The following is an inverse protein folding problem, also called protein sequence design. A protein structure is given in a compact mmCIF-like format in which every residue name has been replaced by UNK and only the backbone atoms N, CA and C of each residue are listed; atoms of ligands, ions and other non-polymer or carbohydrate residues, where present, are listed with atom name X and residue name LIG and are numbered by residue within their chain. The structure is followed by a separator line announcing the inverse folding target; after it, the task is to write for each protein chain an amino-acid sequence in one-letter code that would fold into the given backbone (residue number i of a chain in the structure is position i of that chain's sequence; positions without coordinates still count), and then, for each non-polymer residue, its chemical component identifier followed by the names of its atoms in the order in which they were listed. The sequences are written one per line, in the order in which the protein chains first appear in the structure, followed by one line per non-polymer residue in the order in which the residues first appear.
data_IF_289378395713
#
_entry.id   IF_289378395713
#
_cell.length_a   1.000
_cell.length_b   1.000
_cell.length_c   1.000
_cell.angle_alpha   90.00
_cell.angle_beta   90.00
_cell.angle_gamma   90.00
#
_symmetry.space_group_name_H-M   'P 1'
#
loop_
_entity.id
_entity.type
_entity.pdbx_description
1 polymer ?
#
# COMPACT_ATOMS: atom_id res chain seq x y z
N UNK A 1 8.64 41.21 16.78
CA UNK A 1 7.50 41.86 16.09
C UNK A 1 6.85 40.84 15.14
N UNK A 2 6.15 39.39 15.57
CA UNK A 2 6.13 38.05 15.31
C UNK A 2 4.36 38.30 14.29
N UNK A 3 4.59 38.36 13.14
CA UNK A 3 3.38 38.59 12.75
C UNK A 3 2.83 36.99 11.95
N UNK A 4 1.49 36.59 13.04
CA UNK A 4 1.08 35.09 12.93
C UNK A 4 0.21 35.26 11.90
N UNK A 5 0.06 35.09 10.39
CA UNK A 5 -1.03 34.92 9.68
C UNK A 5 -1.84 33.82 9.17
N UNK A 6 -3.58 34.23 10.23
CA UNK A 6 -4.40 33.70 9.75
C UNK A 6 -4.66 33.04 8.48
N UNK A 7 -5.37 31.72 8.57
CA UNK A 7 -5.46 30.42 7.39
C UNK A 7 -6.92 31.44 6.79
N UNK A 8 -7.75 32.54 7.42
CA UNK A 8 -8.96 32.61 6.90
C UNK A 8 -9.22 33.69 5.63
N UNK A 9 -8.27 34.16 5.14
CA UNK A 9 -8.50 34.86 4.00
C UNK A 9 -7.84 34.23 2.60
N UNK A 10 -8.46 33.63 1.68
CA UNK A 10 -8.36 33.65 0.30
C UNK A 10 -9.80 33.06 -0.62
N UNK A 11 -10.34 34.07 -1.13
CA UNK A 11 -10.92 33.76 -2.25
C UNK A 11 -12.55 33.42 -2.34
N UNK A 12 -12.99 34.81 -2.54
CA UNK A 12 -14.26 34.76 -3.13
C UNK A 12 -14.09 35.01 -4.89
N UNK A 13 -13.97 33.91 -5.43
CA UNK A 13 -13.81 34.30 -6.82
C UNK A 13 -15.11 33.18 -7.72
N UNK A 14 -16.33 33.99 -7.78
CA UNK A 14 -17.49 33.89 -8.44
C UNK A 14 -17.58 33.29 -10.09
N UNK A 15 -17.09 31.78 -9.97
CA UNK A 15 -17.29 31.33 -11.16
C UNK A 15 -18.90 30.35 -10.81
N UNK A 16 -19.96 30.66 -11.62
CA UNK A 16 -20.91 29.53 -11.96
C UNK A 16 -20.14 28.54 -12.56
N UNK A 17 -19.82 27.36 -11.73
CA UNK A 17 -19.60 26.26 -12.70
C UNK A 17 -20.69 25.65 -12.28
N UNK A 18 -21.21 24.45 -12.99
CA UNK A 18 -22.04 23.40 -12.61
C UNK A 18 -21.80 22.54 -11.86
N UNK A 19 -21.98 22.41 -10.77
CA UNK A 19 -21.74 21.72 -9.86
C UNK A 19 -21.83 20.04 -10.32
N UNK A 20 -21.02 19.39 -10.42
CA UNK A 20 -20.99 18.07 -10.21
C UNK A 20 -20.95 17.37 -8.92
N UNK A 21 -21.90 16.66 -8.64
CA UNK A 21 -21.98 16.04 -7.36
C UNK A 21 -20.85 15.51 -6.70
N UNK A 22 -20.16 15.91 -5.80
CA UNK A 22 -18.83 15.48 -5.72
C UNK A 22 -19.10 14.17 -5.23
N UNK A 23 -18.97 12.90 -5.85
CA UNK A 23 -18.91 11.46 -5.45
C UNK A 23 -17.64 11.60 -3.68
N UNK A 24 -18.88 11.01 -2.53
CA UNK A 24 -18.07 10.98 -1.77
C UNK A 24 -17.00 10.29 -1.98
N UNK A 25 -15.68 10.65 -1.76
CA UNK A 25 -14.33 9.89 -1.95
C UNK A 25 -14.85 8.73 -0.19
N UNK A 26 -14.43 7.35 -0.83
CA UNK A 26 -14.92 6.72 0.28
C UNK A 26 -13.97 6.45 1.65
N UNK A 27 -14.47 6.25 3.20
CA UNK A 27 -13.62 6.71 3.56
C UNK A 27 -12.64 5.64 3.92
N UNK A 28 -11.33 6.68 4.04
CA UNK A 28 -9.76 5.53 4.49
C UNK A 28 -9.83 4.80 5.75
N UNK A 29 -10.37 3.98 5.43
CA UNK A 29 -10.63 3.00 7.14
C UNK A 29 -10.29 1.79 6.59
N UNK A 30 -9.92 0.96 7.51
CA UNK A 30 -9.33 -0.24 7.97
C UNK A 30 -10.15 -1.47 7.24
N UNK A 31 -11.84 -0.99 7.42
CA UNK A 31 -13.14 -1.95 7.07
C UNK A 31 -12.85 -2.07 5.66
N UNK A 32 -12.77 -0.88 4.79
CA UNK A 32 -12.48 -0.64 3.47
C UNK A 32 -11.15 -1.19 2.89
N UNK A 33 -10.25 -1.40 3.30
CA UNK A 33 -8.75 -1.88 2.90
C UNK A 33 -9.18 -3.42 2.83
N UNK A 34 -9.90 -4.06 3.79
CA UNK A 34 -9.87 -5.31 4.55
C UNK A 34 -10.97 -6.10 3.13
N UNK A 35 -12.20 -5.12 2.93
CA UNK A 35 -13.04 -5.39 2.17
C UNK A 35 -12.63 -5.63 0.33
N UNK A 36 -11.36 -4.58 0.30
CA UNK A 36 -10.87 -4.35 -1.00
C UNK A 36 -9.98 -5.98 -1.21
N UNK A 37 -9.46 -5.96 -0.01
CA UNK A 37 -8.30 -7.06 0.31
C UNK A 37 -9.15 -8.69 -0.04
N UNK A 38 -10.03 -8.55 0.47
CA UNK A 38 -11.14 -10.00 0.31
C UNK A 38 -11.64 -9.89 -0.90
N UNK A 39 -11.98 -8.90 -1.86
CA UNK A 39 -12.48 -9.78 -2.72
C UNK A 39 -11.33 -9.96 -4.09
N UNK A 40 -10.09 -10.09 -3.77
CA UNK A 40 -9.03 -10.90 -4.23
C UNK A 40 -8.68 -12.06 -3.76
N UNK A 41 -9.58 -12.85 -2.59
CA UNK A 41 -9.64 -14.34 -2.55
C UNK A 41 -10.30 -15.04 -3.37
N UNK A 42 -9.64 -15.94 -4.22
CA UNK A 42 -10.23 -17.03 -4.93
C UNK A 42 -10.01 -15.95 -6.58
N UNK A 43 -9.32 -14.95 -6.61
CA UNK A 43 -9.46 -14.32 -8.12
C UNK A 43 -7.99 -14.36 -8.59
N UNK A 44 -7.25 -14.15 -7.48
CA UNK A 44 -5.87 -13.94 -7.69
C UNK A 44 -4.88 -15.64 -7.43
N UNK A 45 -5.02 -16.36 -7.83
CA UNK A 45 -4.61 -17.86 -7.61
C UNK A 45 -3.34 -18.54 -7.60
N UNK A 46 -2.65 -17.62 -8.72
CA UNK A 46 -1.15 -18.14 -9.31
C UNK A 46 -0.43 -17.35 -8.51
N UNK A 47 0.95 -17.74 -8.05
CA UNK A 47 1.47 -17.20 -7.45
C UNK A 47 2.72 -16.76 -8.13
N UNK A 48 3.33 -15.89 -8.97
CA UNK A 48 4.17 -15.81 -10.04
C UNK A 48 5.39 -14.33 -9.94
N UNK A 49 6.38 -14.34 -9.45
CA UNK A 49 7.25 -13.50 -9.14
C UNK A 49 8.14 -12.89 -10.32
N UNK A 50 8.00 -13.37 -11.74
CA UNK A 50 8.52 -13.08 -12.69
C UNK A 50 8.53 -11.73 -13.11
N UNK A 51 9.90 -10.75 -13.84
CA UNK A 51 9.58 -9.39 -13.89
C UNK A 51 9.08 -9.24 -14.96
N UNK A 52 8.02 -8.21 -15.52
CA UNK A 52 7.15 -8.10 -16.16
C UNK A 52 7.26 -6.43 -16.20
N UNK A 53 7.58 -5.91 -17.59
CA UNK A 53 6.86 -4.36 -17.61
C UNK A 53 5.68 -3.94 -17.79
N UNK A 54 5.45 -3.09 -16.84
CA UNK A 54 4.25 -2.36 -16.19
C UNK A 54 4.31 -1.14 -17.29
N UNK A 55 2.77 -0.72 -17.37
CA UNK A 55 2.22 0.64 -17.35
C UNK A 55 2.71 1.04 -16.13
N UNK A 56 2.83 2.61 -16.46
CA UNK A 56 3.54 3.54 -15.58
C UNK A 56 2.58 4.99 -15.99
N UNK A 57 1.96 5.74 -14.49
CA UNK A 57 1.72 4.14 -13.24
C UNK A 57 0.29 3.81 -13.67
N UNK A 58 0.36 3.01 -12.71
CA UNK A 58 -1.14 2.14 -12.60
C UNK A 58 -0.95 0.54 -13.09
N UNK A 59 0.26 0.26 -13.29
CA UNK A 59 0.48 -0.95 -13.48
C UNK A 59 0.35 -1.63 -12.56
N UNK A 60 -0.63 -2.77 -13.48
CA UNK A 60 -0.63 -4.36 -12.26
C UNK A 60 -0.20 -5.46 -13.38
N UNK A 61 0.52 -6.55 -13.06
CA UNK A 61 0.03 -8.09 -13.58
C UNK A 61 -1.68 -8.81 -13.99
N UNK A 62 -2.00 -9.32 -14.38
CA UNK A 62 -3.31 -10.29 -14.56
C UNK A 62 -3.72 -10.58 -13.16
N UNK A 63 -4.64 -10.02 -13.26
CA UNK A 63 -5.31 -10.50 -11.49
C UNK A 63 -5.13 -11.80 -11.06
N UNK A 64 -5.24 -12.93 -12.23
CA UNK A 64 -5.34 -14.06 -11.68
C UNK A 64 -3.98 -15.05 -10.95
N UNK A 65 -3.26 -13.80 -11.09
CA UNK A 65 -1.68 -14.08 -10.30
C UNK A 65 -1.00 -12.72 -10.04
N UNK A 66 0.08 -13.27 -9.14
CA UNK A 66 0.60 -12.10 -8.36
C UNK A 66 1.66 -13.06 -7.79
N UNK A 67 2.18 -12.04 -6.46
CA UNK A 67 2.92 -11.99 -5.22
C UNK A 67 2.04 -11.29 -4.23
N UNK A 68 2.83 -11.66 -3.25
CA UNK A 68 1.99 -11.31 -1.73
C UNK A 68 2.20 -9.22 -1.97
N UNK A 69 2.84 -8.56 -2.39
CA UNK A 69 2.95 -7.75 -2.59
C UNK A 69 1.86 -6.43 -3.41
N UNK A 70 1.08 -8.02 -4.26
CA UNK A 70 0.33 -7.51 -5.51
C UNK A 70 -0.93 -7.54 -4.71
N UNK A 71 -1.12 -8.34 -3.71
CA UNK A 71 -2.61 -8.33 -2.50
C UNK A 71 -2.77 -6.68 -1.91
N UNK A 72 -1.61 -6.16 -1.49
CA UNK A 72 -1.48 -4.55 -0.77
C UNK A 72 -1.62 -3.91 -1.77
N UNK A 73 -0.82 -3.93 -3.10
CA UNK A 73 -0.93 -2.64 -4.15
C UNK A 73 -2.34 -2.57 -4.54
N UNK A 74 -3.12 -3.97 -4.95
CA UNK A 74 -4.27 -4.07 -5.33
C UNK A 74 -5.08 -2.97 -4.59
N UNK A 75 -5.18 -3.66 -3.35
CA UNK A 75 -6.30 -3.45 -2.07
C UNK A 75 -6.12 -1.64 -1.49
N UNK A 76 -4.93 -0.88 -1.75
CA UNK A 76 -4.66 0.38 -1.89
C UNK A 76 -5.30 0.86 -2.99
N UNK A 77 -5.43 0.35 -4.28
CA UNK A 77 -5.87 0.89 -5.39
C UNK A 77 -7.46 1.05 -5.18
N UNK A 78 -7.60 -0.30 -4.82
CA UNK A 78 -9.40 -0.67 -5.07
C UNK A 78 -9.84 -0.08 -3.99
N UNK A 79 -9.56 0.75 -2.78
CA UNK A 79 -10.10 1.12 -1.76
C UNK A 79 -9.84 2.10 -1.69
N UNK A 80 -9.14 3.21 -2.25
CA UNK A 80 -8.44 4.75 -1.69
C UNK A 80 -8.32 5.16 -3.24
N UNK A 81 -7.77 4.68 -4.25
CA UNK A 81 -7.41 5.56 -5.35
C UNK A 81 -5.82 5.33 -5.53
N UNK A 82 -5.27 4.68 -4.58
CA UNK A 82 -3.31 5.33 -4.31
C UNK A 82 -3.39 4.18 -5.17
N UNK A 83 -2.47 4.74 -5.97
CA UNK A 83 -1.23 3.94 -6.67
C UNK A 83 0.05 3.98 -6.16
N UNK A 84 0.28 2.60 -5.13
CA UNK A 84 1.55 2.93 -4.91
C UNK A 84 3.15 2.59 -5.77
N UNK A 85 2.48 1.83 -6.87
CA UNK A 85 3.66 2.16 -8.05
C UNK A 85 3.93 3.51 -8.12
N UNK A 86 3.33 4.40 -8.35
CA UNK A 86 3.68 5.76 -8.26
C UNK A 86 4.24 6.22 -7.41
N UNK A 87 3.58 5.93 -6.26
CA UNK A 87 4.15 6.32 -4.78
C UNK A 87 5.27 6.37 -4.11
N UNK A 88 5.60 4.85 -4.55
CA UNK A 88 6.63 4.15 -4.32
C UNK A 88 7.96 4.59 -5.03
N UNK A 89 7.67 5.04 -6.53
CA UNK A 89 8.72 5.31 -7.74
C UNK A 89 9.13 6.83 -7.17
N UNK A 90 7.52 8.01 -7.12
CA UNK A 90 8.31 9.28 -6.88
C UNK A 90 9.18 9.23 -5.53
N UNK A 91 9.06 8.58 -4.14
CA UNK A 91 9.91 8.42 -3.18
C UNK A 91 11.01 8.20 -2.99
N UNK A 92 11.49 6.63 -3.80
CA UNK A 92 12.58 5.84 -4.31
C UNK A 92 13.62 7.48 -5.47
N UNK A 93 12.87 8.11 -6.05
CA UNK A 93 13.42 8.81 -6.94
C UNK A 93 14.23 9.71 -6.16
N UNK A 94 13.49 10.75 -5.36
CA UNK A 94 13.59 11.80 -4.17
C UNK A 94 14.79 11.12 -2.88
N UNK A 95 14.33 9.81 -2.74
CA UNK A 95 15.32 9.57 -1.71
C UNK A 95 16.05 7.93 -1.78
N UNK A 96 16.38 7.40 -2.54
CA UNK A 96 17.27 6.52 -3.31
C UNK A 96 18.04 6.08 -2.17
N UNK A 97 18.64 6.83 -1.60
CA UNK A 97 19.66 6.12 -0.53
C UNK A 97 19.23 5.67 0.36
N UNK A 98 18.01 5.72 0.64
CA UNK A 98 17.37 5.69 2.18
C UNK A 98 16.46 3.83 1.95
N UNK A 99 16.39 3.66 0.59
CA UNK A 99 16.00 2.01 -0.11
C UNK A 99 17.17 0.76 0.29
N UNK A 100 16.89 -0.06 -0.01
CA UNK A 100 17.77 -1.33 0.26
C UNK A 100 18.40 -1.54 -1.17
N UNK A 101 19.87 -1.79 -1.23
CA UNK A 101 20.48 -1.50 -2.01
C UNK A 101 20.91 -3.19 -2.28
N UNK A 102 20.14 -4.10 -2.39
CA UNK A 102 20.40 -5.69 -2.39
C UNK A 102 19.96 -6.30 -3.86
N UNK A 103 19.67 -5.48 -4.88
CA UNK A 103 19.23 -5.32 -6.09
C UNK A 103 20.45 -4.65 -6.92
N UNK A 104 21.54 -3.93 -6.52
CA UNK A 104 22.66 -3.87 -7.43
C UNK A 104 22.00 -2.30 -8.12
N UNK A 105 20.63 -1.84 -7.92
CA UNK A 105 20.06 -0.91 -9.07
C UNK A 105 20.88 0.69 -8.50
N UNK A 106 21.09 1.29 -9.18
CA UNK A 106 21.65 2.55 -9.30
C UNK A 106 20.21 3.65 -9.76
N UNK A 107 18.96 3.61 -10.11
CA UNK A 107 18.12 3.87 -10.03
C UNK A 107 16.81 2.99 -9.87
N UNK A 108 15.73 3.85 -9.20
CA UNK A 108 14.49 3.31 -9.22
C UNK A 108 13.90 2.38 -10.54
N UNK A 109 13.54 1.61 -10.22
CA UNK A 109 12.53 0.13 -11.77
C UNK A 109 11.09 0.46 -10.95
N UNK A 110 10.53 1.30 -11.61
CA UNK A 110 9.03 1.24 -11.96
C UNK A 110 8.28 -0.01 -11.86
N UNK A 111 8.67 -0.89 -12.56
CA UNK A 111 8.24 -2.25 -13.11
C UNK A 111 8.06 -3.13 -11.97
N UNK A 112 9.25 -3.08 -10.76
CA UNK A 112 9.13 -4.46 -10.00
C UNK A 112 9.37 -3.40 -8.13
N UNK A 113 10.36 -2.00 -8.08
CA UNK A 113 10.29 -1.76 -6.98
C UNK A 113 9.26 -1.96 -5.78
N UNK A 114 8.11 -1.22 -6.16
CA UNK A 114 6.82 -1.19 -5.42
C UNK A 114 6.19 -2.99 -4.94
N UNK A 115 6.96 -3.84 -6.00
CA UNK A 115 6.25 -5.31 -5.75
C UNK A 115 7.20 -6.11 -5.03
N UNK A 116 8.50 -5.02 -4.50
CA UNK A 116 9.64 -6.05 -2.99
C UNK A 116 9.03 -5.36 -1.77
N UNK A 117 9.06 -6.65 -0.93
CA UNK A 117 8.48 -6.24 0.54
C UNK A 117 9.47 -5.27 1.39
N UNK A 118 10.96 -5.10 0.93
CA UNK A 118 11.73 -4.23 1.94
C UNK A 118 11.33 -3.04 1.40
N UNK A 119 10.92 -2.98 0.13
CA UNK A 119 10.82 -1.74 -0.52
C UNK A 119 9.42 -0.97 0.32
N UNK A 120 8.52 -1.54 -0.07
CA UNK A 120 7.49 -1.13 0.65
C UNK A 120 7.83 -0.99 2.51
N UNK A 121 8.57 -2.16 3.19
CA UNK A 121 8.53 -1.46 3.95
C UNK A 121 9.41 -0.07 4.60
N UNK A 122 10.00 0.03 3.56
CA UNK A 122 10.96 1.45 3.79
C UNK A 122 10.16 2.52 3.29
N UNK A 123 9.13 2.48 2.25
CA UNK A 123 8.39 3.03 2.08
C UNK A 123 7.51 3.88 2.99
N UNK A 124 6.62 2.40 3.46
CA UNK A 124 5.91 2.76 4.86
C UNK A 124 6.26 3.57 6.01
N UNK A 125 7.53 2.82 6.44
CA UNK A 125 8.40 3.81 7.73
C UNK A 125 8.63 5.39 7.31
N UNK A 126 9.15 5.33 5.81
CA UNK A 126 9.14 6.61 5.87
C UNK A 126 8.24 8.33 5.66
N UNK A 127 6.94 7.04 5.52
CA UNK A 127 5.72 7.92 5.38
C UNK A 127 5.09 7.79 7.44
N UNK A 128 6.16 7.34 8.07
CA UNK A 128 5.58 7.20 9.24
C UNK A 128 4.76 6.43 10.13
N UNK A 129 4.22 5.55 9.07
CA UNK A 129 3.23 3.82 9.40
C UNK A 129 3.93 3.44 9.87
N UNK A 130 5.00 3.25 10.49
CA UNK A 130 5.55 1.91 11.19
C UNK A 130 5.03 1.64 12.79
N UNK A 131 4.32 0.43 12.72
CA UNK A 131 4.05 0.15 14.26
C UNK A 131 5.54 -0.46 15.01
N UNK A 132 5.30 -0.59 16.20
CA UNK A 132 5.52 -1.56 16.70
C UNK A 132 5.08 -2.61 17.14
N UNK A 133 5.78 -3.56 17.04
CA UNK A 133 4.98 -5.32 16.73
C UNK A 133 4.29 -6.01 18.34
N UNK A 134 3.07 -5.99 17.90
CA UNK A 134 2.32 -6.68 19.51
C UNK A 134 3.15 -7.82 20.65
N UNK A 135 2.74 -7.37 21.49
CA UNK A 135 4.01 -8.70 22.55
C UNK A 135 2.61 -9.84 22.24
N UNK A 136 1.47 -9.52 21.74
CA UNK A 136 0.43 -10.83 21.92
C UNK A 136 -0.32 -10.96 20.22
N UNK A 137 -0.81 -11.80 19.75
CA UNK A 137 -1.62 -12.16 18.46
C UNK A 137 -2.99 -11.14 18.70
N UNK A 138 -3.46 -10.82 19.74
CA UNK A 138 -4.72 -10.68 20.27
C UNK A 138 -4.27 -9.01 19.73
N UNK A 139 -2.85 -8.29 19.75
CA UNK A 139 -2.52 -6.94 19.83
C UNK A 139 -2.63 -6.48 18.13
N UNK A 140 -3.30 -7.77 17.27
CA UNK A 140 -2.87 -6.87 16.15
C UNK A 140 -4.11 -6.58 15.37
N UNK A 141 -4.36 -5.24 15.09
CA UNK A 141 -5.42 -4.59 14.60
C UNK A 141 -6.22 -4.79 12.77
N UNK A 142 -7.46 -5.10 12.87
CA UNK A 142 -8.19 -5.10 11.55
C UNK A 142 -7.15 -4.31 10.32
N UNK A 143 -6.85 -4.42 9.08
CA UNK A 143 -5.84 -3.24 8.71
C UNK A 143 -4.91 -2.56 8.88
N UNK A 144 -3.83 -3.45 10.00
CA UNK A 144 -2.56 -3.85 9.87
C UNK A 144 -1.82 -4.32 8.75
N UNK A 145 -1.00 -3.60 7.93
CA UNK A 145 0.19 -3.90 7.21
C UNK A 145 1.24 -5.14 8.28
N UNK A 146 1.00 -6.23 7.67
CA UNK A 146 2.22 -7.06 8.51
C UNK A 146 3.56 -7.59 7.69
N UNK A 147 4.73 -7.43 8.23
CA UNK A 147 5.45 -8.04 7.07
C UNK A 147 5.96 -9.24 7.69
N UNK A 148 6.93 -10.39 7.43
CA UNK A 148 7.48 -11.74 8.11
C UNK A 148 8.53 -12.10 7.05
N UNK A 149 9.28 -13.55 7.63
CA UNK A 149 10.58 -13.79 6.74
C UNK A 149 9.47 -15.31 6.51
N UNK A 150 8.98 -15.77 5.35
CA UNK A 150 8.95 -17.24 5.12
C UNK A 150 9.87 -18.22 5.41
N UNK A 151 9.69 -19.20 6.23
CA UNK A 151 10.74 -19.80 6.29
C UNK A 151 12.19 -19.25 6.94
N UNK A 152 12.24 -18.48 7.62
CA UNK A 152 13.28 -17.42 8.16
C UNK A 152 13.92 -16.65 6.72
N UNK A 153 13.90 -16.74 6.07
CA UNK A 153 14.89 -16.22 4.78
C UNK A 153 13.93 -15.37 3.59
N UNK A 154 12.51 -15.99 3.45
CA UNK A 154 11.68 -15.19 2.34
C UNK A 154 10.77 -13.68 2.77
N UNK A 155 11.58 -12.61 2.49
CA UNK A 155 10.18 -11.56 2.54
C UNK A 155 8.50 -11.59 2.71
N UNK A 156 7.95 -11.51 3.27
CA UNK A 156 6.29 -11.54 2.70
C UNK A 156 5.76 -10.76 3.61
N UNK A 157 4.22 -10.42 2.98
CA UNK A 157 3.46 -8.86 3.78
C UNK A 157 1.93 -9.58 3.20
N UNK A 158 1.30 -8.83 4.18
CA UNK A 158 -0.27 -9.28 3.93
C UNK A 158 -1.20 -7.83 4.50
N UNK A 159 -2.35 -8.03 4.62
CA UNK A 159 -3.15 -7.43 5.35
C UNK A 159 -3.83 -8.19 6.87
N UNK A 160 -3.47 -7.39 7.66
CA UNK A 160 -4.64 -8.33 8.86
C UNK A 160 -6.27 -8.28 8.70
N UNK A 161 -6.73 -9.32 8.81
CA UNK A 161 -8.11 -9.25 8.64
C UNK A 161 -9.05 -9.07 9.63
N UNK A 162 -10.57 -8.79 9.87
CA UNK A 162 -11.11 -8.81 10.55
C UNK A 162 -12.02 -9.96 10.90
N UNK A 163 -11.25 -11.22 10.46
CA UNK A 163 -11.93 -12.33 11.14
C UNK A 163 -10.78 -13.22 11.59
N UNK A 164 -11.05 -14.07 12.73
CA UNK A 164 -10.21 -14.78 13.86
C UNK A 164 -10.07 -16.23 13.26
N UNK A 165 -9.25 -17.03 13.78
CA UNK A 165 -9.44 -18.45 13.86
C UNK A 165 -8.58 -19.04 14.96
N UNK A 166 -9.42 -19.35 15.83
CA UNK A 166 -8.69 -20.24 17.69
C UNK A 166 -8.19 -18.94 18.19
N UNK A 167 -8.86 -17.95 17.94
CA UNK A 167 -8.51 -16.59 18.92
C UNK A 167 -7.05 -15.48 18.20
N UNK A 168 -6.93 -16.21 16.98
CA UNK A 168 -5.84 -15.82 16.12
C UNK A 168 -6.75 -14.79 15.49
N UNK A 169 -5.83 -13.00 14.81
CA UNK A 169 -6.29 -12.78 13.64
C UNK A 169 -5.72 -13.44 12.22
N UNK A 170 -6.53 -13.63 11.27
CA UNK A 170 -6.51 -14.18 9.26
C UNK A 170 -5.91 -13.04 8.81
N UNK A 171 -5.40 -13.30 8.19
CA UNK A 171 -4.70 -12.53 7.38
C UNK A 171 -4.80 -13.05 6.08
N UNK A 172 -4.83 -11.88 5.68
CA UNK A 172 -5.23 -11.69 3.68
C UNK A 172 -4.10 -11.82 2.96
N UNK A 173 -3.37 -12.68 2.17
CA UNK A 173 -2.27 -12.73 1.39
C UNK A 173 -2.12 -14.24 0.14
N UNK A 174 -1.02 -13.67 -0.78
CA UNK A 174 -0.63 -14.36 -1.38
C UNK A 174 0.62 -15.40 -1.48
N UNK A 175 0.44 -16.46 -1.44
CA UNK A 175 1.91 -17.35 -1.11
C UNK A 175 1.98 -18.54 -1.39
#
# INVERSE_FOLDING_TARGET
MHLTLSRRDAIALIGAGLAFPATAQPARNAATLIAAARRQVGVTRAYDPAYTRLPFPGGDVPRAKGVCTDVVIRAYRDAFDLDLQALVNADMRAHFGAYPKRWGLSRPDSNIDHRRVPNLQAFFRRKGAELSLPASPSGWRPGDIFTSLVGGTLPHIGIVSDRTSGGRPLVIHNI
#
